data_IF_913774278358
#
_entry.id   IF_913774278358
#
_cell.length_a   1.000
_cell.length_b   1.000
_cell.length_c   1.000
_cell.angle_alpha   90.00
_cell.angle_beta   90.00
_cell.angle_gamma   90.00
#
_symmetry.space_group_name_H-M   'P 1'
#
loop_
_entity.id
_entity.type
_entity.pdbx_description
1 polymer ?
#
# COMPACT_ATOMS: atom_id res chain seq x y z
N UNK A 1 6.66 -31.37 -9.43
CA UNK A 1 4.48 -30.55 -9.94
C UNK A 1 4.26 -29.77 -8.26
N UNK A 2 5.34 -29.94 -7.08
CA UNK A 2 4.64 -29.22 -6.06
C UNK A 2 5.41 -27.35 -5.92
N UNK A 3 6.74 -27.79 -6.07
CA UNK A 3 7.54 -26.03 -6.00
C UNK A 3 6.77 -25.25 -6.92
N UNK A 4 5.99 -25.54 -7.85
CA UNK A 4 6.12 -24.87 -9.14
C UNK A 4 4.08 -23.85 -8.53
N UNK A 5 3.86 -25.26 -7.29
CA UNK A 5 2.49 -24.55 -6.78
C UNK A 5 2.71 -23.55 -5.72
N UNK A 6 3.84 -24.07 -4.94
CA UNK A 6 4.25 -22.90 -3.79
C UNK A 6 4.80 -21.48 -4.55
N UNK A 7 5.39 -21.72 -5.76
CA UNK A 7 6.33 -20.43 -5.98
C UNK A 7 4.88 -20.15 -6.46
N UNK A 8 3.82 -20.37 -7.14
CA UNK A 8 2.25 -19.33 -7.53
C UNK A 8 1.90 -18.74 -6.13
N UNK A 9 2.27 -19.50 -4.73
CA UNK A 9 1.31 -19.00 -3.90
C UNK A 9 2.32 -17.97 -3.01
N UNK A 10 3.26 -18.12 -3.03
CA UNK A 10 3.94 -17.17 -2.78
C UNK A 10 4.13 -15.72 -3.53
N UNK A 11 4.43 -16.25 -4.42
CA UNK A 11 3.85 -14.74 -5.45
C UNK A 11 2.37 -14.12 -5.04
N UNK A 12 1.48 -14.86 -4.86
CA UNK A 12 0.31 -13.98 -4.84
C UNK A 12 0.30 -13.11 -3.07
N UNK A 13 0.66 -14.08 -2.34
CA UNK A 13 1.12 -14.14 -0.96
C UNK A 13 1.98 -12.47 -0.83
N UNK A 14 2.87 -12.43 -1.49
CA UNK A 14 3.74 -11.01 -1.29
C UNK A 14 2.81 -10.10 -1.77
N UNK A 15 2.64 -10.29 -3.27
CA UNK A 15 1.66 -9.38 -4.04
C UNK A 15 0.75 -8.57 -2.80
N UNK A 16 0.12 -9.13 -2.13
CA UNK A 16 -1.02 -9.13 -0.83
C UNK A 16 -0.52 -8.46 0.01
N UNK A 17 0.20 -8.95 0.52
CA UNK A 17 1.46 -8.06 1.62
C UNK A 17 1.76 -6.78 1.33
N UNK A 18 2.37 -6.64 0.31
CA UNK A 18 2.55 -5.10 -0.43
C UNK A 18 1.75 -4.43 -0.34
N UNK A 19 0.61 -5.07 -0.54
CA UNK A 19 -1.09 -4.17 -0.98
C UNK A 19 -1.20 -3.35 0.48
N UNK A 20 -1.06 -4.17 1.78
CA UNK A 20 -1.29 -3.61 3.14
C UNK A 20 -0.06 -3.22 3.43
N UNK A 21 1.14 -3.32 3.31
CA UNK A 21 2.22 -2.91 3.95
C UNK A 21 1.98 -1.32 3.84
N UNK A 22 1.86 -0.75 2.30
CA UNK A 22 1.96 0.69 1.79
C UNK A 22 1.07 1.41 2.96
N UNK A 23 -0.13 1.79 2.80
CA UNK A 23 -1.16 2.44 3.86
C UNK A 23 -0.30 2.05 4.82
N UNK A 24 -0.38 1.55 6.04
CA UNK A 24 0.07 0.86 7.13
C UNK A 24 0.89 2.13 6.96
N UNK A 25 2.31 1.58 6.31
CA UNK A 25 3.62 2.99 6.52
C UNK A 25 2.92 4.16 6.37
N UNK A 26 2.04 4.89 5.36
CA UNK A 26 1.77 5.89 5.18
C UNK A 26 1.16 6.42 6.44
N UNK A 27 0.38 5.50 6.98
CA UNK A 27 -0.58 5.99 7.94
C UNK A 27 -0.07 6.28 9.17
N UNK A 28 1.34 5.45 9.64
CA UNK A 28 1.91 5.39 10.60
C UNK A 28 2.93 6.36 10.31
N UNK A 29 3.69 6.94 9.01
CA UNK A 29 4.25 8.32 9.26
C UNK A 29 3.42 9.40 9.42
N UNK A 30 2.00 9.37 8.92
CA UNK A 30 1.26 10.64 8.98
C UNK A 30 0.71 10.89 10.73
N UNK A 31 0.55 9.84 11.27
CA UNK A 31 0.16 9.95 12.46
C UNK A 31 1.56 10.29 14.02
N UNK A 32 2.26 10.40 13.19
CA UNK A 32 3.30 10.93 14.13
C UNK A 32 2.97 12.07 14.69
N UNK A 33 3.08 12.54 15.97
CA UNK A 33 2.53 13.74 16.70
C UNK A 33 4.35 15.02 16.71
N UNK A 34 4.08 15.13 15.65
CA UNK A 34 5.57 15.73 14.88
C UNK A 34 4.74 16.88 14.00
N UNK A 35 5.03 18.50 13.91
CA UNK A 35 4.38 19.05 13.34
C UNK A 35 4.77 19.49 11.74
N UNK A 36 4.22 18.56 10.94
CA UNK A 36 4.55 18.86 9.27
C UNK A 36 3.85 19.80 8.88
N UNK A 37 3.86 20.36 7.65
CA UNK A 37 3.28 21.38 7.02
C UNK A 37 1.73 20.96 6.15
N UNK A 38 0.95 21.37 7.17
CA UNK A 38 -0.50 20.93 6.59
C UNK A 38 -0.70 19.88 8.22
N UNK A 39 -0.11 19.83 9.04
CA UNK A 39 -0.65 19.04 10.44
C UNK A 39 -1.54 19.58 10.82
N UNK A 40 -2.87 18.92 11.66
CA UNK A 40 -3.77 19.11 12.30
C UNK A 40 -5.05 20.16 11.20
N UNK A 41 -4.61 19.61 9.81
CA UNK A 41 -5.82 20.58 8.99
C UNK A 41 -6.17 19.93 8.11
N UNK A 42 -7.69 20.31 7.73
CA UNK A 42 -8.35 19.33 7.03
C UNK A 42 -7.82 18.66 5.49
N UNK A 43 -6.94 19.80 5.00
CA UNK A 43 -6.25 19.92 3.80
C UNK A 43 -4.86 18.82 3.87
N UNK A 44 -4.48 19.02 5.19
CA UNK A 44 -3.57 17.59 5.77
C UNK A 44 -4.31 16.36 5.62
N UNK A 45 -5.23 15.83 6.12
CA UNK A 45 -5.72 14.37 6.09
C UNK A 45 -6.34 14.77 4.67
N UNK A 46 -6.56 15.13 4.30
CA UNK A 46 -7.16 15.03 2.39
C UNK A 46 -5.90 14.53 1.95
N UNK A 47 -5.13 15.29 1.97
CA UNK A 47 -3.91 15.32 1.16
C UNK A 47 -2.74 13.60 1.33
N UNK A 48 -2.96 13.36 2.58
CA UNK A 48 -2.46 11.76 3.22
C UNK A 48 -3.47 10.74 2.40
N UNK A 49 -5.33 10.97 2.44
CA UNK A 49 -5.73 9.79 2.45
C UNK A 49 -5.66 9.80 0.53
N UNK A 50 -5.22 10.87 -0.02
CA UNK A 50 -5.44 11.20 -1.60
C UNK A 50 -4.33 10.08 -2.17
N UNK A 51 -3.08 10.32 -1.15
CA UNK A 51 -1.99 9.88 -1.38
C UNK A 51 -2.02 8.52 -1.00
N UNK A 52 -2.66 7.75 -0.26
CA UNK A 52 -2.94 6.45 -0.02
C UNK A 52 -3.54 5.89 -1.00
N UNK A 53 -4.89 6.33 -1.13
CA UNK A 53 -5.49 5.91 -2.56
C UNK A 53 -5.00 5.85 -3.81
N UNK A 54 -4.28 6.59 -3.88
CA UNK A 54 -3.25 6.62 -5.57
C UNK A 54 -2.82 5.16 -5.36
N UNK A 55 -1.83 4.96 -4.57
CA UNK A 55 -0.99 4.45 -4.15
C UNK A 55 -0.99 2.90 -4.08
N UNK A 56 -2.61 2.64 -3.16
CA UNK A 56 -3.19 1.59 -3.22
C UNK A 56 -3.57 1.11 -4.92
N UNK A 57 -4.38 2.28 -5.62
CA UNK A 57 -4.81 2.15 -7.17
C UNK A 57 -3.31 1.48 -7.70
N UNK A 58 -2.33 2.05 -7.21
CA UNK A 58 -1.13 2.16 -8.33
C UNK A 58 -0.76 0.75 -8.28
N UNK A 59 -0.32 0.22 -7.15
CA UNK A 59 0.02 -1.34 -6.87
C UNK A 59 -0.97 -2.46 -7.25
N UNK A 60 -2.19 -2.00 -6.72
CA UNK A 60 -3.51 -2.83 -7.10
C UNK A 60 -3.08 -3.41 -9.12
N UNK A 61 -2.99 -2.51 -9.94
CA UNK A 61 -2.83 -2.10 -10.88
C UNK A 61 -1.74 -2.97 -11.54
N UNK A 62 -0.96 -2.69 -10.91
CA UNK A 62 1.06 -3.05 -11.03
C UNK A 62 0.93 -4.47 -10.69
N UNK A 63 0.18 -5.38 -9.84
CA UNK A 63 0.14 -6.40 -9.24
C UNK A 63 -0.81 -7.44 -10.28
N UNK A 64 -1.67 -6.50 -10.40
CA UNK A 64 -2.81 -7.50 -11.08
C UNK A 64 -2.52 -7.44 -12.79
N UNK A 65 -1.79 -6.45 -13.41
CA UNK A 65 -1.01 -6.79 -15.00
C UNK A 65 -0.24 -7.69 -14.77
N UNK A 66 0.60 -8.28 -13.55
CA UNK A 66 1.48 -9.13 -13.82
C UNK A 66 1.46 -10.67 -13.40
N UNK A 67 -0.40 -10.70 -12.92
CA UNK A 67 -0.83 -11.75 -12.62
C UNK A 67 -0.48 -12.53 -11.47
N UNK A 68 0.05 -11.21 -10.25
CA UNK A 68 0.26 -11.69 -8.82
C UNK A 68 -0.89 -11.61 -7.51
N UNK A 69 -2.24 -11.12 -8.67
CA UNK A 69 -3.20 -11.21 -8.07
C UNK A 69 -4.03 -12.45 -8.10
#
# INVERSE_FOLDING_TARGET
MQDARLNAVMKKLTGWAAIIAVPTAITGFYGQNVPYPGFGTAAGFAASTSVIAVLMVVLYVMFKRRDWL
#
